data_IF_771465816976
#
_entry.id   IF_771465816976
#
_cell.length_a   1.000
_cell.length_b   1.000
_cell.length_c   1.000
_cell.angle_alpha   90.00
_cell.angle_beta   90.00
_cell.angle_gamma   90.00
#
_symmetry.space_group_name_H-M   'P 1'
#
loop_
_entity.id
_entity.type
_entity.pdbx_description
1 polymer ?
#
# COMPACT_ATOMS: atom_id res chain seq x y z
N UNK A 1 -5.68 -28.59 -2.48
CA UNK A 1 -5.24 -27.02 -2.61
C UNK A 1 -6.29 -26.43 -0.98
N UNK A 2 -5.26 -25.78 -0.52
CA UNK A 2 -7.11 -25.48 0.89
C UNK A 2 -7.25 -23.81 0.53
N UNK A 3 -9.13 -24.15 0.84
CA UNK A 3 -9.39 -22.55 0.28
C UNK A 3 -9.31 -21.89 1.07
N UNK A 4 -8.36 -20.48 0.61
CA UNK A 4 -8.20 -19.43 1.06
C UNK A 4 -8.16 -18.35 1.40
N UNK A 5 -9.63 -18.49 0.93
CA UNK A 5 -11.14 -17.59 1.61
C UNK A 5 -11.12 -17.02 2.63
N UNK A 6 -10.46 -15.43 2.74
CA UNK A 6 -10.47 -15.06 4.28
C UNK A 6 -11.95 -14.20 4.50
N UNK A 7 -11.92 -14.69 5.97
CA UNK A 7 -13.80 -14.19 6.02
C UNK A 7 -14.17 -12.68 5.72
N UNK A 8 -15.44 -12.71 5.59
CA UNK A 8 -15.86 -11.05 5.10
C UNK A 8 -15.72 -10.48 6.24
N UNK A 9 -15.08 -10.60 7.01
CA UNK A 9 -15.12 -9.67 8.35
C UNK A 9 -13.68 -9.08 9.17
N UNK A 10 -12.93 -10.45 7.99
CA UNK A 10 -11.25 -10.29 8.25
C UNK A 10 -10.35 -9.17 8.01
N UNK A 11 -9.86 -8.62 8.85
CA UNK A 11 -9.51 -7.05 8.67
C UNK A 11 -7.55 -7.29 8.53
N UNK A 12 -7.11 -6.61 7.62
CA UNK A 12 -5.94 -6.60 7.44
C UNK A 12 -5.52 -5.53 7.03
N UNK A 13 -4.14 -5.27 7.78
CA UNK A 13 -2.92 -4.36 7.44
C UNK A 13 -2.19 -4.60 6.21
N UNK A 14 -2.08 -3.74 5.12
CA UNK A 14 -1.68 -3.79 4.27
C UNK A 14 -0.29 -2.54 4.30
N UNK A 15 0.58 -3.27 3.98
CA UNK A 15 1.97 -2.19 4.26
C UNK A 15 2.89 -1.76 2.60
N UNK A 16 3.09 -1.26 2.32
CA UNK A 16 3.65 -0.79 0.83
C UNK A 16 4.91 0.00 0.54
N UNK A 17 6.49 -0.65 0.71
CA UNK A 17 7.42 0.10 0.54
C UNK A 17 8.61 -0.08 -0.32
N UNK A 18 7.84 -0.37 -1.79
CA UNK A 18 8.86 -1.12 -2.96
C UNK A 18 9.39 0.15 -3.93
N UNK A 19 8.71 1.33 -4.06
CA UNK A 19 9.16 1.83 -4.59
C UNK A 19 9.60 3.46 -4.10
N UNK A 20 8.97 4.52 -4.69
CA UNK A 20 9.03 5.86 -4.00
C UNK A 20 7.78 6.29 -3.74
N UNK A 21 7.12 5.59 -2.77
CA UNK A 21 5.85 5.73 -1.79
C UNK A 21 6.04 4.87 -0.74
N UNK A 22 5.77 5.62 0.07
CA UNK A 22 5.06 4.58 1.58
C UNK A 22 4.06 4.62 2.01
N UNK A 23 3.17 3.65 2.08
CA UNK A 23 1.24 3.48 1.96
C UNK A 23 1.40 2.22 3.37
N UNK A 24 0.38 2.23 4.08
CA UNK A 24 -0.64 2.15 4.74
C UNK A 24 -1.86 1.75 4.69
N UNK A 25 -2.86 0.59 4.76
CA UNK A 25 -3.89 0.44 4.26
C UNK A 25 -4.52 -0.44 5.42
N UNK A 26 -5.80 -0.40 5.65
CA UNK A 26 -6.89 -1.26 6.27
C UNK A 26 -7.86 -1.38 4.92
N UNK A 27 -7.79 -3.09 4.68
CA UNK A 27 -8.45 -3.45 4.08
C UNK A 27 -9.50 -5.01 4.61
N UNK A 28 -10.90 -4.91 4.41
CA UNK A 28 -11.98 -5.56 5.17
C UNK A 28 -12.26 -6.85 3.76
N UNK A 29 -12.27 -8.11 3.96
CA UNK A 29 -12.37 -9.51 3.43
C UNK A 29 -11.69 -9.46 1.90
N UNK A 30 -10.46 -8.64 2.45
CA UNK A 30 -9.51 -8.72 0.78
C UNK A 30 -10.10 -7.76 -0.61
N UNK A 31 -10.93 -7.36 0.18
CA UNK A 31 -11.45 -6.42 -1.56
C UNK A 31 -11.98 -4.78 -0.90
N UNK A 32 -12.29 -4.95 0.15
CA UNK A 32 -12.88 -3.31 0.65
C UNK A 32 -11.75 -2.51 1.76
N UNK A 33 -11.43 -1.27 0.47
CA UNK A 33 -10.46 -0.64 1.68
C UNK A 33 -11.38 0.14 2.76
N UNK A 34 -10.72 0.06 3.84
CA UNK A 34 -11.66 1.07 4.90
C UNK A 34 -10.69 2.30 5.14
N UNK A 35 -9.38 2.42 4.70
CA UNK A 35 -8.44 3.18 5.01
C UNK A 35 -7.53 3.04 4.02
N UNK A 36 -6.83 4.11 3.62
CA UNK A 36 -5.91 4.23 2.83
C UNK A 36 -4.77 5.56 3.26
N UNK A 37 -3.52 5.33 3.35
CA UNK A 37 -3.16 6.95 3.35
C UNK A 37 -1.52 6.19 2.78
N UNK A 38 -1.08 7.66 1.53
CA UNK A 38 -0.02 7.36 0.94
C UNK A 38 0.93 8.71 1.27
N UNK A 39 2.04 8.37 1.68
CA UNK A 39 3.21 9.51 1.58
C UNK A 39 4.14 8.88 0.17
N UNK A 40 4.05 10.14 -0.80
CA UNK A 40 5.06 10.35 -1.91
C UNK A 40 6.04 10.47 -1.54
N UNK A 41 7.30 10.78 -2.18
CA UNK A 41 8.64 11.34 -2.52
C UNK A 41 8.52 11.97 -3.81
N UNK A 42 7.43 12.13 -4.55
CA UNK A 42 7.63 12.57 -5.92
C UNK A 42 8.09 14.29 -6.15
N UNK A 43 8.10 14.95 -4.80
CA UNK A 43 8.13 16.51 -4.29
C UNK A 43 9.86 16.48 -4.57
N UNK A 44 10.37 14.89 -3.73
CA UNK A 44 11.89 15.35 -3.22
C UNK A 44 13.05 14.67 -4.70
N UNK A 45 11.79 13.94 -5.75
CA UNK A 45 12.39 13.20 -6.98
C UNK A 45 11.76 14.17 -8.10
N UNK A 46 11.52 15.30 -7.55
CA UNK A 46 10.87 15.94 -9.15
C UNK A 46 12.27 16.52 -9.40
N UNK A 47 12.94 17.10 -8.68
CA UNK A 47 14.28 18.34 -8.83
C UNK A 47 15.68 17.41 -10.00
N UNK A 48 15.20 16.30 -9.76
CA UNK A 48 15.59 14.68 -10.16
C UNK A 48 15.83 14.05 -11.77
N UNK A 49 14.57 14.26 -12.01
CA UNK A 49 13.95 14.71 -13.41
C UNK A 49 13.43 13.29 -13.22
N UNK A 50 13.27 12.46 -12.27
CA UNK A 50 12.83 10.78 -12.18
C UNK A 50 13.09 10.25 -10.59
N UNK A 51 12.55 9.20 -10.59
CA UNK A 51 12.63 8.27 -9.14
C UNK A 51 14.28 8.11 -9.15
N UNK A 52 14.79 8.63 -8.17
CA UNK A 52 16.08 8.31 -7.41
C UNK A 52 16.16 7.36 -6.70
N UNK A 53 16.71 6.08 -6.98
CA UNK A 53 17.33 4.95 -5.97
C UNK A 53 18.07 5.59 -4.97
N UNK A 54 17.92 5.25 -3.42
CA UNK A 54 18.88 5.50 -2.78
C UNK A 54 20.35 4.26 -2.95
#
# INVERSE_FOLDING_TARGET
MADTALPEDFTILAVETSCDETAAAVVRGGRTIISNVVASQMDEHRRYGGIVPE
#
